data_IF_107846470286
#
_entry.id   IF_107846470286
#
_cell.length_a   1.000
_cell.length_b   1.000
_cell.length_c   1.000
_cell.angle_alpha   90.00
_cell.angle_beta   90.00
_cell.angle_gamma   90.00
#
_symmetry.space_group_name_H-M   'P 1'
#
loop_
_entity.id
_entity.type
_entity.pdbx_description
1 polymer ?
#
# COMPACT_ATOMS: atom_id res chain seq x y z
N UNK A 1 37.88 -7.30 8.37
CA UNK A 1 36.32 -7.77 8.53
C UNK A 1 36.18 -8.53 7.36
N UNK A 2 36.19 -9.95 6.73
CA UNK A 2 35.23 -10.10 5.04
C UNK A 2 34.16 -10.27 5.37
N UNK A 3 33.00 -8.83 4.19
CA UNK A 3 32.03 -8.58 4.42
C UNK A 3 31.14 -10.24 3.67
N UNK A 4 30.29 -10.12 4.73
CA UNK A 4 29.43 -11.55 4.55
C UNK A 4 28.52 -11.25 3.25
N UNK A 5 29.08 -11.64 2.04
CA UNK A 5 28.60 -11.26 0.83
C UNK A 5 27.38 -12.07 0.58
N UNK A 6 26.86 -13.59 1.29
CA UNK A 6 25.99 -14.12 1.20
C UNK A 6 24.75 -13.24 2.03
N UNK A 7 24.96 -12.99 3.01
CA UNK A 7 24.37 -12.32 3.82
C UNK A 7 23.64 -10.31 2.87
N UNK A 8 24.43 -10.26 2.43
CA UNK A 8 24.12 -9.09 1.45
C UNK A 8 22.97 -9.70 0.49
N UNK A 9 23.21 -10.55 -0.26
CA UNK A 9 22.66 -11.37 -1.00
C UNK A 9 21.02 -11.59 -0.60
N UNK A 10 21.41 -11.63 0.73
CA UNK A 10 19.93 -12.20 1.16
C UNK A 10 18.96 -11.33 1.65
N UNK A 11 19.67 -9.50 2.25
CA UNK A 11 18.93 -9.16 2.59
C UNK A 11 18.62 -8.31 1.41
N UNK A 12 19.09 -8.14 -0.21
CA UNK A 12 18.36 -7.88 -0.76
C UNK A 12 17.29 -8.47 -1.33
N UNK A 13 17.51 -9.74 -1.43
CA UNK A 13 16.82 -10.40 -1.85
C UNK A 13 14.72 -10.62 -0.91
N UNK A 14 15.55 -10.04 0.51
CA UNK A 14 14.72 -9.77 1.39
C UNK A 14 13.89 -8.49 1.29
N UNK A 15 14.48 -7.13 0.34
CA UNK A 15 13.63 -6.22 0.03
C UNK A 15 13.25 -5.81 -0.98
N UNK A 16 13.29 -7.00 -1.75
CA UNK A 16 12.64 -6.70 -3.05
C UNK A 16 11.24 -7.82 -2.85
N UNK A 17 11.56 -9.03 -2.10
CA UNK A 17 9.90 -9.24 -1.46
C UNK A 17 9.03 -8.49 -1.02
N UNK A 18 9.91 -7.83 0.26
CA UNK A 18 8.46 -6.62 0.58
C UNK A 18 7.83 -5.74 -0.37
N UNK A 19 8.92 -5.67 -1.19
CA UNK A 19 8.69 -4.09 -2.64
C UNK A 19 7.32 -4.81 -3.35
N UNK A 20 7.74 -6.05 -3.44
CA UNK A 20 6.77 -7.21 -4.89
C UNK A 20 5.55 -7.56 -4.09
N UNK A 21 5.63 -7.56 -2.48
CA UNK A 21 4.58 -7.44 -1.78
C UNK A 21 3.65 -6.52 -1.48
N UNK A 22 4.37 -5.35 -1.08
CA UNK A 22 3.74 -4.50 -0.36
C UNK A 22 2.68 -3.45 -2.32
N UNK A 23 3.54 -3.78 -3.31
CA UNK A 23 3.02 -3.39 -4.53
C UNK A 23 1.62 -4.46 -5.05
N UNK A 24 1.35 -5.73 -4.43
CA UNK A 24 0.30 -6.74 -4.62
C UNK A 24 1.11 -7.46 -5.75
N UNK A 25 1.73 -7.76 -6.15
CA UNK A 25 2.78 -8.12 -7.48
C UNK A 25 2.86 -9.87 -6.86
N UNK A 26 1.72 -10.49 -6.62
CA UNK A 26 2.02 -12.22 -5.68
C UNK A 26 2.69 -12.98 -6.02
N UNK A 27 2.67 -12.93 -7.86
CA UNK A 27 3.30 -14.03 -8.36
C UNK A 27 5.03 -13.39 -8.54
N UNK A 28 5.41 -12.14 -8.14
CA UNK A 28 6.73 -11.86 -7.83
C UNK A 28 7.20 -12.34 -6.85
N UNK A 29 6.28 -11.95 -5.95
CA UNK A 29 6.45 -12.23 -4.73
C UNK A 29 7.06 -13.58 -4.12
N UNK A 30 6.06 -14.54 -4.59
CA UNK A 30 6.04 -15.69 -4.36
C UNK A 30 7.65 -16.64 -5.13
N UNK A 31 7.92 -15.55 -6.31
CA UNK A 31 8.98 -16.49 -6.95
C UNK A 31 10.49 -16.06 -6.16
N UNK A 32 10.13 -14.46 -5.35
CA UNK A 32 11.28 -14.53 -4.35
C UNK A 32 11.43 -15.35 -3.36
N UNK A 33 10.27 -15.61 -2.67
CA UNK A 33 10.56 -16.54 -1.38
C UNK A 33 10.69 -17.64 -1.67
N UNK A 34 10.57 -18.70 -2.92
CA UNK A 34 11.07 -19.82 -3.26
C UNK A 34 12.66 -19.43 -3.48
N UNK A 35 13.21 -18.81 -3.75
CA UNK A 35 14.64 -18.41 -4.09
C UNK A 35 14.95 -18.32 -2.99
N UNK A 36 14.63 -17.36 -1.56
CA UNK A 36 14.58 -17.60 0.23
C UNK A 36 15.07 -18.36 0.44
N UNK A 37 13.89 -19.12 0.35
CA UNK A 37 13.90 -20.57 0.71
C UNK A 37 14.59 -21.73 0.46
N UNK A 38 15.17 -21.74 -1.17
CA UNK A 38 15.89 -22.77 -1.56
C UNK A 38 17.24 -22.19 -1.14
N UNK A 39 17.93 -21.39 -1.53
CA UNK A 39 19.16 -21.06 -1.42
C UNK A 39 19.73 -20.49 -0.53
N UNK A 40 18.93 -19.59 0.80
CA UNK A 40 19.31 -19.33 1.84
C UNK A 40 18.85 -20.22 3.37
N UNK A 41 17.56 -21.10 2.87
CA UNK A 41 16.81 -21.52 3.91
C UNK A 41 15.97 -20.65 4.75
N UNK A 42 16.03 -19.49 4.10
CA UNK A 42 15.04 -18.55 4.99
C UNK A 42 13.38 -18.18 4.17
N UNK A 43 12.70 -18.61 5.13
CA UNK A 43 11.12 -18.89 4.77
C UNK A 43 10.55 -16.87 5.14
N UNK A 44 10.31 -16.06 4.39
CA UNK A 44 10.12 -14.65 4.20
C UNK A 44 8.45 -15.35 4.91
N UNK A 45 8.18 -15.25 5.82
CA UNK A 45 6.63 -14.36 6.29
C UNK A 45 6.07 -13.56 5.57
N UNK A 46 4.88 -14.08 4.77
CA UNK A 46 4.10 -13.01 4.10
C UNK A 46 3.93 -11.99 5.51
N UNK A 47 4.89 -10.99 5.12
CA UNK A 47 4.44 -9.51 5.86
C UNK A 47 3.33 -9.51 6.45
N UNK A 48 3.24 -10.01 7.51
CA UNK A 48 2.10 -9.28 8.03
C UNK A 48 1.66 -8.54 7.69
N UNK A 49 0.15 -8.05 6.68
CA UNK A 49 -0.16 -6.80 6.31
C UNK A 49 -0.27 -6.29 7.97
N UNK A 50 0.81 -5.55 8.00
CA UNK A 50 0.20 -4.81 9.41
C UNK A 50 -0.72 -3.77 8.92
N UNK A 51 -2.11 -3.82 9.36
CA UNK A 51 -3.23 -2.68 8.79
C UNK A 51 -2.06 -1.18 9.39
N UNK A 52 -2.07 -0.57 8.89
CA UNK A 52 -1.50 0.71 9.36
C UNK A 52 -2.70 1.52 10.13
N UNK A 53 -1.72 0.83 11.31
CA UNK A 53 -3.17 1.62 12.52
C UNK A 53 -3.82 3.03 12.10
N UNK A 54 -5.05 2.15 12.13
CA UNK A 54 -5.53 3.06 11.12
C UNK A 54 -5.55 4.54 10.64
N UNK A 55 -5.42 5.24 10.12
CA UNK A 55 -5.63 5.74 8.77
C UNK A 55 -6.74 6.38 8.25
N UNK A 56 -8.01 6.12 9.44
CA UNK A 56 -9.19 5.61 9.57
C UNK A 56 -9.81 6.50 8.46
N UNK A 57 -11.25 5.64 8.11
CA UNK A 57 -11.97 6.03 6.65
C UNK A 57 -11.98 7.61 7.01
N UNK A 58 -12.32 7.86 5.61
CA UNK A 58 -12.49 9.61 5.49
C UNK A 58 -13.49 10.21 6.23
N UNK A 59 -13.30 10.72 6.84
CA UNK A 59 -14.18 11.50 7.81
C UNK A 59 -15.47 11.97 7.07
N UNK A 60 -16.66 11.05 6.51
CA UNK A 60 -18.27 11.35 6.52
C UNK A 60 -18.31 11.67 7.28
N UNK A 61 -18.49 12.78 7.59
CA UNK A 61 -18.99 13.97 9.15
C UNK A 61 -20.51 13.37 8.64
N UNK A 62 -21.07 12.49 9.10
CA UNK A 62 -22.80 12.35 8.49
C UNK A 62 -23.36 12.68 9.98
N UNK A 63 -23.82 14.11 10.33
CA UNK A 63 -24.90 14.22 11.16
C UNK A 63 -25.75 15.71 10.92
N UNK A 64 -26.87 15.69 11.07
CA UNK A 64 -27.89 16.61 10.01
C UNK A 64 -27.75 17.80 10.71
N UNK A 65 -28.00 18.73 10.13
CA UNK A 65 -28.69 19.91 10.32
C UNK A 65 -29.47 20.37 8.97
N UNK A 66 -30.88 20.14 9.12
CA UNK A 66 -32.09 20.37 8.87
C UNK A 66 -32.28 21.93 7.62
N UNK A 67 -32.58 21.94 6.65
CA UNK A 67 -33.65 22.65 6.33
C UNK A 67 -33.69 24.39 5.98
N UNK A 68 -33.45 24.73 5.05
CA UNK A 68 -33.98 25.85 4.24
C UNK A 68 -33.85 26.22 2.84
N UNK A 69 -34.44 25.30 2.19
CA UNK A 69 -35.36 25.73 1.18
C UNK A 69 -35.00 27.36 0.74
N UNK A 70 -34.05 27.32 -0.09
CA UNK A 70 -34.68 28.82 -1.46
C UNK A 70 -34.08 28.22 -2.58
N UNK A 71 -34.52 27.60 -3.44
CA UNK A 71 -34.56 28.02 -5.16
C UNK A 71 -35.73 29.52 -5.84
N UNK A 72 -35.41 29.90 -6.60
CA UNK A 72 -34.51 30.16 -8.32
C UNK A 72 -33.84 31.06 -8.30
N UNK A 73 -33.27 31.57 -9.47
CA UNK A 73 -33.20 31.24 -11.20
C UNK A 73 -31.91 31.75 -11.76
N UNK A 74 -31.93 31.34 -12.77
CA UNK A 74 -30.73 32.02 -13.49
C UNK A 74 -30.71 33.06 -14.80
N UNK A 75 -29.48 33.90 -14.29
CA UNK A 75 -29.47 34.88 -15.28
C UNK A 75 -27.86 34.88 -16.22
N UNK A 76 -28.91 34.38 -17.62
CA UNK A 76 -28.00 34.96 -18.75
C UNK A 76 -27.34 35.98 -18.64
N UNK A 77 -26.12 36.73 -19.28
CA UNK A 77 -25.76 37.64 -19.94
C UNK A 77 -24.55 37.54 -20.17
N UNK A 78 -24.52 37.16 -22.05
CA UNK A 78 -23.16 37.22 -22.67
C UNK A 78 -22.76 38.30 -22.39
N UNK A 79 -21.63 39.34 -22.09
CA UNK A 79 -20.81 40.43 -22.68
C UNK A 79 -19.51 40.20 -23.57
N UNK A 80 -20.45 40.84 -24.63
CA UNK A 80 -19.32 41.17 -25.86
C UNK A 80 -18.02 41.37 -25.80
#
# INVERSE_FOLDING_TARGET
MPRDIEADYRRAYLEQYQRAHTAGRTGEADRIAAVLRARFGHDPAPAAVVPEPGEGPPRRGRGPKTRAAAEPLPETTAAD
#
